data_IF_442314474240
#
_entry.id   IF_442314474240
#
_cell.length_a   1.000
_cell.length_b   1.000
_cell.length_c   1.000
_cell.angle_alpha   90.00
_cell.angle_beta   90.00
_cell.angle_gamma   90.00
#
_symmetry.space_group_name_H-M   'P 1'
#
loop_
_entity.id
_entity.type
_entity.pdbx_description
1 polymer ?
#
# COMPACT_ATOMS: atom_id res chain seq x y z
N UNK A 1 21.87 19.47 -5.41
CA UNK A 1 21.83 18.60 -5.98
C UNK A 1 20.26 18.12 -6.81
N UNK A 2 20.07 17.51 -7.57
CA UNK A 2 18.32 17.71 -7.85
C UNK A 2 18.12 16.56 -7.02
N UNK A 3 16.64 16.89 -7.01
CA UNK A 3 15.62 15.98 -6.40
C UNK A 3 15.28 14.73 -7.08
N UNK A 4 15.93 13.81 -6.70
CA UNK A 4 15.47 12.42 -7.69
C UNK A 4 13.67 12.24 -6.45
N UNK A 5 12.83 11.82 -8.01
CA UNK A 5 11.59 11.40 -7.47
C UNK A 5 11.33 9.75 -8.07
N UNK A 6 10.82 8.56 -7.41
CA UNK A 6 10.20 7.80 -8.20
C UNK A 6 8.88 7.34 -7.68
N UNK A 7 8.07 6.23 -8.93
CA UNK A 7 6.44 5.72 -8.89
C UNK A 7 6.52 5.02 -7.65
N UNK A 8 5.94 5.11 -6.70
CA UNK A 8 5.53 3.69 -5.88
C UNK A 8 4.03 3.33 -6.13
N UNK A 9 3.70 2.26 -5.55
CA UNK A 9 2.34 1.87 -5.21
C UNK A 9 1.83 1.21 -4.09
N UNK A 10 1.33 1.41 -3.15
CA UNK A 10 1.11 0.85 -1.76
C UNK A 10 -0.36 0.23 -1.81
N UNK A 11 -0.94 -0.91 -0.97
CA UNK A 11 -2.37 -1.33 -1.40
C UNK A 11 -2.72 -1.58 -0.01
N UNK A 12 -3.59 -1.08 1.24
CA UNK A 12 -4.36 -1.67 2.10
C UNK A 12 -4.69 -2.43 2.44
N UNK A 13 -4.55 -3.80 2.65
CA UNK A 13 -5.30 -5.29 2.69
C UNK A 13 -6.13 -5.04 3.36
N UNK A 14 -7.43 -5.25 3.37
CA UNK A 14 -8.52 -5.45 4.03
C UNK A 14 -9.35 -7.08 4.07
N UNK A 15 -9.21 -7.58 5.72
CA UNK A 15 -10.12 -8.50 5.69
C UNK A 15 -10.69 -8.87 7.14
N UNK A 16 -12.26 -9.24 6.84
CA UNK A 16 -12.90 -9.32 8.06
C UNK A 16 -12.88 -8.06 9.03
N UNK A 17 -12.84 -6.49 8.55
CA UNK A 17 -12.87 -5.25 9.22
C UNK A 17 -11.27 -4.80 10.08
N UNK A 18 -9.96 -5.52 9.42
CA UNK A 18 -9.10 -4.99 9.70
C UNK A 18 -7.91 -4.99 8.48
N UNK A 19 -7.03 -3.89 8.84
CA UNK A 19 -5.77 -4.08 7.42
C UNK A 19 -4.54 -4.75 8.09
N UNK A 20 -3.75 -5.53 7.15
CA UNK A 20 -2.13 -5.65 7.25
C UNK A 20 -1.44 -4.34 7.25
N UNK A 21 -0.44 -4.59 8.24
CA UNK A 21 0.68 -3.71 8.05
C UNK A 21 1.86 -4.62 8.70
N UNK A 22 3.05 -4.36 8.44
CA UNK A 22 4.63 -5.22 8.54
C UNK A 22 5.29 -3.85 8.93
N UNK A 23 6.49 -4.32 9.99
CA UNK A 23 7.70 -3.30 9.91
C UNK A 23 8.88 -3.46 9.12
N UNK A 24 8.73 -2.47 8.63
CA UNK A 24 9.42 -2.13 7.45
C UNK A 24 10.89 -1.93 7.80
N UNK A 25 11.75 -3.10 7.40
CA UNK A 25 13.16 -3.22 7.72
C UNK A 25 13.84 -1.57 7.49
N UNK A 26 14.67 -0.75 8.29
CA UNK A 26 16.08 -0.17 7.63
C UNK A 26 14.81 1.39 7.84
N UNK A 27 13.55 1.41 8.48
CA UNK A 27 12.59 2.76 8.68
C UNK A 27 12.24 2.96 9.60
N UNK A 28 12.08 2.00 10.10
CA UNK A 28 11.51 1.58 11.81
C UNK A 28 9.89 2.09 11.45
N UNK A 29 9.24 2.06 11.06
CA UNK A 29 7.30 2.11 9.70
C UNK A 29 7.15 1.13 10.08
N UNK A 30 5.67 1.28 10.42
CA UNK A 30 4.77 -0.13 10.04
C UNK A 30 4.41 0.65 8.81
N UNK A 31 3.81 -0.41 7.81
CA UNK A 31 3.79 0.10 6.68
C UNK A 31 2.54 -0.84 6.04
N UNK A 32 1.68 -0.44 4.72
CA UNK A 32 0.87 -1.72 4.08
C UNK A 32 1.72 -2.33 2.64
N UNK A 33 1.52 -3.42 2.62
CA UNK A 33 2.73 -3.71 0.92
C UNK A 33 2.41 -2.99 0.58
N UNK A 34 3.85 -2.88 -0.38
CA UNK A 34 3.65 -2.29 -1.76
C UNK A 34 5.72 -1.73 -2.12
N UNK A 35 5.73 -0.96 -2.91
CA UNK A 35 7.05 -0.38 -3.72
C UNK A 35 7.09 -0.22 -4.82
N UNK A 36 8.64 -0.20 -5.64
CA UNK A 36 8.59 0.60 -6.87
C UNK A 36 7.71 -0.35 -8.00
N UNK A 37 7.33 1.15 -8.88
CA UNK A 37 6.60 0.28 -10.32
C UNK A 37 8.07 -0.19 -10.43
N UNK A 38 7.65 -1.28 -11.81
CA UNK A 38 8.84 -1.68 -12.47
C UNK A 38 8.49 -0.62 -14.28
N UNK A 39 9.01 -1.29 -14.90
CA UNK A 39 9.55 -0.68 -16.27
C UNK A 39 7.78 -1.10 -16.93
N UNK A 40 7.11 -0.68 -17.40
CA UNK A 40 5.97 -0.71 -18.12
C UNK A 40 4.73 -1.24 -17.34
N UNK A 41 4.99 -1.09 -16.07
CA UNK A 41 3.61 -1.34 -15.37
C UNK A 41 2.87 -0.45 -14.91
N UNK A 42 1.69 -0.81 -14.90
CA UNK A 42 0.51 0.49 -14.48
C UNK A 42 0.84 0.57 -12.23
N UNK A 43 0.37 1.22 -11.77
CA UNK A 43 0.31 1.77 -10.13
C UNK A 43 -0.35 0.74 -9.88
N UNK A 44 -1.66 0.83 -10.31
CA UNK A 44 -2.39 -0.63 -9.77
C UNK A 44 -1.92 -1.79 -9.72
N UNK A 45 -1.20 -2.08 -11.01
CA UNK A 45 -0.53 -3.39 -11.29
C UNK A 45 0.39 -3.97 -10.00
N UNK A 46 1.41 -3.09 -10.02
CA UNK A 46 2.30 -3.15 -8.83
C UNK A 46 1.89 -3.00 -7.24
N UNK A 47 1.17 -2.21 -7.25
CA UNK A 47 0.39 -2.45 -5.93
C UNK A 47 -0.02 -3.73 -5.69
N UNK A 48 -0.82 -4.81 -6.10
CA UNK A 48 -1.51 -5.89 -6.68
C UNK A 48 -0.02 -7.04 -6.72
N UNK A 49 1.21 -6.93 -7.29
CA UNK A 49 2.20 -7.37 -7.60
C UNK A 49 2.96 -7.82 -6.33
N UNK A 50 3.23 -6.58 -5.50
CA UNK A 50 3.46 -6.12 -4.50
C UNK A 50 2.90 -7.24 -2.64
N UNK A 51 1.44 -6.72 -2.62
CA UNK A 51 0.50 -7.65 -2.06
C UNK A 51 0.97 -9.25 -2.51
N UNK A 52 1.09 -9.89 -3.96
CA UNK A 52 1.18 -10.89 -3.59
C UNK A 52 2.51 -11.45 -3.32
N UNK A 53 3.65 -10.26 -3.64
CA UNK A 53 4.80 -10.87 -3.19
C UNK A 53 4.90 -11.06 -1.78
N UNK A 54 4.82 -9.98 -0.90
CA UNK A 54 5.18 -9.38 0.07
C UNK A 54 4.08 -10.72 1.34
N UNK A 55 3.01 -10.79 1.02
CA UNK A 55 1.95 -11.66 1.30
C UNK A 55 1.51 -12.76 1.37
N UNK A 56 1.56 -13.22 -0.06
CA UNK A 56 0.76 -14.51 -0.82
C UNK A 56 -0.62 -13.83 -1.11
N UNK A 57 -1.13 -13.11 -0.49
CA UNK A 57 -2.71 -12.85 -0.55
C UNK A 57 -2.94 -12.62 -2.06
N UNK A 58 -4.67 -12.71 -2.18
CA UNK A 58 -5.04 -12.26 -3.83
C UNK A 58 -6.41 -11.29 -3.70
N UNK A 59 -5.51 -9.95 -3.54
CA UNK A 59 -6.27 -8.79 -3.60
C UNK A 59 -7.27 -8.67 -4.56
N UNK A 60 -8.73 -8.06 -4.21
CA UNK A 60 -9.50 -7.75 -5.40
C UNK A 60 -9.45 -6.08 -4.91
N UNK A 61 -9.17 -5.07 -5.32
CA UNK A 61 -9.11 -3.63 -6.00
C UNK A 61 -10.75 -3.08 -5.40
N UNK A 62 -10.54 -2.10 -4.43
CA UNK A 62 -12.13 -1.31 -4.12
C UNK A 62 -11.65 -0.14 -5.16
N UNK A 63 -12.06 -0.12 -6.47
CA UNK A 63 -11.83 0.96 -7.48
C UNK A 63 -13.52 1.61 -7.40
N UNK A 64 -13.26 2.74 -7.26
CA UNK A 64 -14.29 3.60 -8.17
C UNK A 64 -13.89 4.58 -9.46
N UNK A 65 -13.87 3.98 -10.62
CA UNK A 65 -13.87 4.62 -12.15
C UNK A 65 -15.08 4.10 -12.79
N UNK A 66 -15.34 5.19 -13.59
CA UNK A 66 -16.00 5.16 -15.16
C UNK A 66 -15.34 4.15 -15.76
N UNK A 67 -16.01 3.76 -16.51
CA UNK A 67 -15.32 2.52 -17.38
C UNK A 67 -15.46 3.09 -18.71
N UNK A 68 -14.64 4.40 -19.25
CA UNK A 68 -14.67 5.36 -20.22
C UNK A 68 -13.36 4.35 -20.98
N UNK A 69 -13.33 4.42 -22.07
CA UNK A 69 -12.43 3.69 -22.78
C UNK A 69 -13.29 4.25 -24.16
N UNK A 70 -11.81 3.98 -25.17
CA UNK A 70 -12.03 4.44 -26.52
C UNK A 70 -11.00 3.39 -27.49
N UNK A 71 -11.01 3.62 -28.96
CA UNK A 71 -9.50 2.51 -29.37
C UNK A 71 -8.42 2.69 -29.37
N UNK A 72 -8.00 3.90 -28.29
CA UNK A 72 -6.98 4.41 -28.10
C UNK A 72 -6.38 4.82 -26.72
N UNK A 73 -7.57 4.75 -25.70
CA UNK A 73 -6.98 4.75 -24.21
C UNK A 73 -8.28 4.06 -23.38
N UNK A 74 -8.14 3.84 -22.37
CA UNK A 74 -8.67 2.93 -21.13
C UNK A 74 -8.50 3.69 -19.84
N UNK A 75 -9.55 3.67 -19.42
CA UNK A 75 -9.44 4.34 -18.05
C UNK A 75 -9.01 2.69 -17.28
N UNK A 76 -7.85 3.29 -16.12
CA UNK A 76 -7.18 2.47 -14.96
C UNK A 76 -7.84 2.93 -13.65
N UNK A 77 -7.84 1.67 -12.60
CA UNK A 77 -8.05 2.67 -11.31
C UNK A 77 -7.27 3.64 -10.60
N UNK A 78 -8.00 4.51 -10.22
CA UNK A 78 -7.65 6.07 -9.81
C UNK A 78 -7.07 5.26 -8.17
N UNK A 79 -5.92 5.94 -8.01
CA UNK A 79 -5.71 5.52 -6.35
C UNK A 79 -6.35 6.28 -5.79
N UNK A 80 -7.05 5.51 -4.93
CA UNK A 80 -7.49 6.55 -3.64
C UNK A 80 -6.46 7.62 -2.64
N UNK A 81 -5.38 7.81 -2.72
CA UNK A 81 -4.54 8.86 -2.04
C UNK A 81 -3.42 9.03 -3.16
N UNK A 82 -2.65 10.31 -3.70
CA UNK A 82 -1.82 10.56 -4.47
C UNK A 82 -0.61 11.04 -3.84
N UNK A 83 0.58 10.11 -2.72
CA UNK A 83 1.16 10.66 -1.90
C UNK A 83 2.34 11.48 -2.46
N UNK A 84 3.53 12.09 -1.40
CA UNK A 84 4.55 12.47 -1.69
C UNK A 84 5.50 12.34 -0.33
N UNK A 85 5.97 11.01 -0.18
CA UNK A 85 6.70 10.48 0.61
C UNK A 85 8.43 10.96 0.60
N UNK A 86 8.75 11.41 1.62
CA UNK A 86 10.10 11.70 2.20
C UNK A 86 11.09 10.56 2.20
N UNK A 87 12.38 10.16 1.42
CA UNK A 87 13.02 8.81 2.10
C UNK A 87 14.67 9.22 2.15
N UNK A 88 14.90 8.48 3.05
CA UNK A 88 16.10 8.80 3.44
C UNK A 88 16.26 10.13 4.04
N UNK A 89 15.80 10.35 5.01
CA UNK A 89 15.94 11.90 5.69
C UNK A 89 17.09 11.74 6.46
N UNK A 90 18.03 12.50 6.75
CA UNK A 90 19.38 12.78 7.54
C UNK A 90 19.61 14.25 7.51
N UNK A 91 19.73 14.55 8.75
CA UNK A 91 20.42 16.23 9.54
C UNK A 91 19.59 17.16 8.34
N UNK A 92 17.75 17.16 8.29
CA UNK A 92 16.58 17.50 7.69
C UNK A 92 17.00 17.66 6.07
N UNK A 93 18.29 16.96 5.29
CA UNK A 93 18.18 16.74 4.15
C UNK A 93 17.21 15.46 3.15
N UNK A 94 16.87 15.85 2.89
CA UNK A 94 15.75 14.85 1.85
C UNK A 94 16.65 14.00 1.27
N UNK A 95 17.08 12.64 1.00
CA UNK A 95 17.84 11.60 -0.18
C UNK A 95 17.07 11.60 -1.56
N UNK A 96 15.49 10.76 -1.20
CA UNK A 96 15.04 11.08 -2.45
C UNK A 96 13.47 11.31 -2.28
N UNK A 97 12.23 11.20 -3.17
CA UNK A 97 10.90 10.74 -2.78
C UNK A 97 10.43 10.27 -3.64
N UNK A 98 9.19 9.38 -2.55
CA UNK A 98 8.65 8.65 -3.43
C UNK A 98 7.12 9.19 -3.89
N UNK A 99 6.42 9.22 -4.92
CA UNK A 99 5.15 9.79 -5.58
C UNK A 99 4.33 8.12 -5.37
N UNK A 100 3.44 8.36 -4.28
CA UNK A 100 2.93 7.11 -3.98
C UNK A 100 1.42 7.02 -4.61
N UNK A 101 1.18 6.06 -5.26
CA UNK A 101 0.01 5.70 -5.33
C UNK A 101 -0.83 4.89 -4.40
N UNK A 102 -1.58 5.00 -3.69
CA UNK A 102 -2.27 4.55 -2.70
C UNK A 102 -3.48 3.63 -3.01
N UNK A 103 -3.49 2.53 -3.06
CA UNK A 103 -5.32 2.04 -3.39
C UNK A 103 -5.51 0.96 -2.46
N UNK A 104 -6.47 0.59 -2.01
CA UNK A 104 -7.53 0.03 -1.04
C UNK A 104 -7.50 -1.63 -1.67
N UNK A 105 -7.94 -2.81 -1.21
CA UNK A 105 -8.30 -3.95 -1.76
C UNK A 105 -8.97 -4.71 -0.69
N UNK A 106 -9.69 -5.82 -1.18
CA UNK A 106 -10.37 -6.71 0.08
C UNK A 106 -9.61 -8.37 -0.10
N UNK A 107 -9.15 -9.32 0.84
CA UNK A 107 -8.74 -10.38 0.67
C UNK A 107 -9.54 -11.62 1.69
N UNK A 108 -9.78 -12.61 1.17
CA UNK A 108 -10.65 -13.85 1.80
C UNK A 108 -10.05 -14.18 2.94
N UNK A 109 -9.12 -13.83 3.17
CA UNK A 109 -8.14 -14.68 4.26
C UNK A 109 -6.81 -13.52 5.14
N UNK A 110 -6.75 -13.75 6.14
CA UNK A 110 -5.34 -13.43 6.77
C UNK A 110 -4.26 -14.09 7.10
N UNK A 111 -4.25 -14.95 6.22
CA UNK A 111 -2.98 -16.20 5.90
C UNK A 111 -2.22 -15.60 5.46
N UNK A 112 -0.87 -15.12 6.03
CA UNK A 112 0.22 -14.42 5.44
C UNK A 112 1.18 -15.74 4.74
N UNK A 113 1.97 -15.80 3.68
CA UNK A 113 2.71 -16.20 2.77
C UNK A 113 3.38 -16.34 2.18
N UNK A 114 4.15 -14.90 2.53
CA UNK A 114 5.73 -14.36 1.49
C UNK A 114 6.09 -15.06 0.54
N UNK A 115 6.63 -14.38 -0.83
CA UNK A 115 7.14 -14.91 -1.35
C UNK A 115 8.84 -15.34 -0.43
N UNK A 116 9.62 -16.51 -1.04
CA UNK A 116 11.40 -15.97 -0.95
C UNK A 116 11.91 -14.76 -1.19
N UNK A 117 12.64 -14.28 0.22
CA UNK A 117 13.53 -12.92 0.55
C UNK A 117 12.41 -11.85 0.93
N UNK A 118 10.78 -11.96 1.07
CA UNK A 118 9.31 -11.09 1.48
C UNK A 118 9.94 -11.39 3.31
N UNK A 119 9.69 -10.47 3.77
CA UNK A 119 9.42 -10.16 5.35
C UNK A 119 8.30 -11.34 5.74
N UNK A 120 9.16 -12.69 6.41
CA UNK A 120 8.11 -13.63 6.89
C UNK A 120 6.95 -13.32 7.58
N UNK A 121 6.15 -14.62 8.12
CA UNK A 121 4.43 -14.12 8.36
C UNK A 121 4.80 -13.52 9.73
N UNK A 122 5.33 -13.52 10.68
CA UNK A 122 5.55 -13.05 12.14
C UNK A 122 6.16 -11.46 11.88
N UNK A 123 6.07 -10.66 10.74
CA UNK A 123 6.69 -9.29 10.60
C UNK A 123 4.85 -8.66 10.49
N UNK A 124 4.46 -9.37 9.74
CA UNK A 124 2.50 -9.14 9.43
C UNK A 124 2.12 -8.84 10.86
N UNK A 125 1.22 -7.50 11.07
CA UNK A 125 0.35 -7.94 12.40
C UNK A 125 -1.16 -7.11 11.49
N UNK A 126 -2.40 -7.58 11.68
CA UNK A 126 -3.98 -7.16 11.26
C UNK A 126 -4.32 -6.31 12.40
N UNK A 127 -4.45 -5.19 12.11
CA UNK A 127 -5.44 -4.03 12.56
C UNK A 127 -6.46 -3.92 12.82
N UNK A 128 -7.50 -4.17 13.70
CA UNK A 128 -8.96 -3.53 13.32
C UNK A 128 -8.78 -2.73 13.58
N UNK A 129 -10.60 -1.58 13.93
CA UNK A 129 -10.35 0.02 13.77
C UNK A 129 -10.24 0.40 15.33
N UNK A 130 -9.88 -0.35 16.57
CA UNK A 130 -9.60 0.13 17.62
C UNK A 130 -8.35 0.11 18.37
N UNK A 131 -7.85 -1.28 17.20
CA UNK A 131 -6.30 -2.00 17.41
C UNK A 131 -5.15 -0.70 16.53
N UNK A 132 -6.04 0.14 15.10
CA UNK A 132 -4.70 0.87 14.83
C UNK A 132 -5.42 2.22 15.09
N UNK A 133 -6.29 2.54 16.27
CA UNK A 133 -6.29 3.87 16.65
C UNK A 133 -5.30 4.31 17.64
N UNK A 134 -4.80 3.08 18.50
CA UNK A 134 -4.34 3.02 19.41
C UNK A 134 -2.71 2.50 19.23
N UNK A 135 -2.39 1.91 18.01
CA UNK A 135 -1.20 1.76 17.08
C UNK A 135 -0.22 2.99 17.29
N UNK A 136 0.93 2.92 17.57
CA UNK A 136 2.30 3.32 17.27
C UNK A 136 2.34 2.85 15.92
N UNK A 137 1.98 3.70 15.27
CA UNK A 137 2.03 4.08 13.58
C UNK A 137 1.67 5.28 13.05
N UNK A 138 2.63 5.61 11.88
CA UNK A 138 2.53 7.04 11.73
C UNK A 138 1.26 7.78 11.42
N UNK A 139 0.90 9.02 11.18
CA UNK A 139 -0.37 9.44 11.38
C UNK A 139 -1.40 9.05 10.02
N UNK A 140 -0.88 9.50 8.75
CA UNK A 140 -1.24 8.95 7.94
C UNK A 140 -1.38 7.50 7.35
N UNK A 141 -0.51 6.90 7.71
CA UNK A 141 -1.32 5.49 8.03
C UNK A 141 -1.90 4.81 8.50
N UNK A 142 -2.39 5.54 9.86
CA UNK A 142 -3.51 5.12 10.70
C UNK A 142 -4.68 5.48 10.07
N UNK A 143 -4.88 6.68 9.25
CA UNK A 143 -5.87 7.64 8.70
C UNK A 143 -6.23 6.79 7.34
N UNK A 144 -5.21 6.27 6.30
CA UNK A 144 -5.79 5.72 5.26
C UNK A 144 -6.14 4.01 5.50
N UNK A 145 -5.29 3.45 6.65
CA UNK A 145 -5.78 2.12 7.26
C UNK A 145 -7.44 2.19 7.41
N UNK A 146 -7.67 3.28 8.95
CA UNK A 146 -8.98 3.25 8.68
C UNK A 146 -10.06 3.62 7.82
N UNK A 147 -9.68 4.32 6.96
CA UNK A 147 -10.60 4.64 5.50
C UNK A 147 -10.38 3.23 4.58
N UNK A 148 -9.41 2.31 4.68
CA UNK A 148 -9.64 1.54 3.97
C UNK A 148 -11.02 0.48 4.42
N UNK A 149 -10.60 0.07 6.19
CA UNK A 149 -11.52 -0.77 6.45
C UNK A 149 -12.76 0.04 6.59
N UNK A 150 -12.91 1.74 6.62
CA UNK A 150 -14.54 1.98 6.06
C UNK A 150 -14.88 1.35 4.94
N UNK A 151 -13.73 1.93 4.10
CA UNK A 151 -14.78 1.68 2.72
C UNK A 151 -14.94 -0.02 2.11
N UNK A 152 -14.26 -0.51 2.70
CA UNK A 152 -14.34 -2.46 2.74
C UNK A 152 -15.75 -3.04 2.93
N UNK A 153 -16.43 -1.67 4.23
CA UNK A 153 -17.77 -2.28 4.55
C UNK A 153 -18.85 -1.22 3.74
N UNK A 154 -18.91 -0.67 2.95
CA UNK A 154 -19.43 -0.06 2.11
C UNK A 154 -20.64 -1.01 0.90
#
# INVERSE_FOLDING_TARGET
>A
MERTRHATASVYLVADGATALHDHPGLDLRLPPGGHLERDELPHEAALREAREETGLDPTLLTDHADVSSPTARAVPRPRHLMLADVNVCDGAVGHQHIDHVYYATVDSREVDPAPGEPGPAAWQWYDREALREADVDPDVRELGLEAIATAAD
#
